data_IF_975355593059
#
_entry.id   IF_975355593059
#
_cell.length_a   1.000
_cell.length_b   1.000
_cell.length_c   1.000
_cell.angle_alpha   90.00
_cell.angle_beta   90.00
_cell.angle_gamma   90.00
#
_symmetry.space_group_name_H-M   'P 1'
#
loop_
_entity.id
_entity.type
_entity.pdbx_description
1 polymer ?
#
# COMPACT_ATOMS: atom_id res chain seq x y z
N UNK A 1 -19.95 31.42 -78.64
CA UNK A 1 -20.51 31.75 -77.49
C UNK A 1 -20.59 30.72 -76.22
N UNK A 2 -19.20 29.99 -75.77
CA UNK A 2 -19.64 28.95 -75.15
C UNK A 2 -20.06 29.04 -73.27
N UNK A 3 -21.20 29.11 -72.74
CA UNK A 3 -20.86 29.19 -71.64
C UNK A 3 -20.58 27.95 -70.36
N UNK A 4 -19.29 27.92 -69.92
CA UNK A 4 -18.57 26.94 -68.72
C UNK A 4 -19.42 27.07 -67.61
N UNK A 5 -19.88 25.93 -67.52
CA UNK A 5 -20.68 25.49 -66.23
C UNK A 5 -19.77 25.29 -64.84
N UNK A 6 -19.44 26.06 -63.72
CA UNK A 6 -18.68 25.27 -63.42
C UNK A 6 -19.27 24.60 -62.03
N UNK A 7 -19.27 23.76 -61.47
CA UNK A 7 -19.91 22.33 -60.18
C UNK A 7 -19.15 22.67 -59.33
N UNK A 8 -19.69 23.27 -58.27
CA UNK A 8 -18.63 23.12 -56.81
C UNK A 8 -19.22 21.93 -56.12
N UNK A 9 -18.46 21.27 -55.95
CA UNK A 9 -18.49 20.05 -55.03
C UNK A 9 -18.25 20.25 -53.51
N UNK A 10 -19.01 20.62 -52.66
CA UNK A 10 -19.17 20.82 -51.44
C UNK A 10 -18.77 19.43 -50.67
N UNK A 11 -17.47 19.47 -50.43
CA UNK A 11 -17.04 18.15 -49.04
C UNK A 11 -17.49 18.62 -47.86
N UNK A 12 -18.72 17.91 -47.37
CA UNK A 12 -19.17 17.57 -45.71
C UNK A 12 -18.37 16.21 -45.67
N UNK A 13 -17.05 17.05 -44.27
CA UNK A 13 -16.72 16.90 -43.56
C UNK A 13 -17.44 15.64 -42.53
N UNK A 14 -17.51 14.41 -42.15
CA UNK A 14 -18.02 13.81 -41.01
C UNK A 14 -17.22 13.78 -40.29
N UNK A 15 -17.50 14.87 -38.96
CA UNK A 15 -16.66 14.92 -37.69
C UNK A 15 -17.35 13.14 -36.95
N UNK A 16 -16.46 12.61 -36.77
CA UNK A 16 -16.58 11.47 -36.00
C UNK A 16 -16.26 11.09 -34.44
N UNK A 17 -17.03 12.19 -33.15
CA UNK A 17 -16.66 12.37 -31.88
C UNK A 17 -17.15 10.51 -31.58
N UNK A 18 -15.91 9.97 -31.12
CA UNK A 18 -16.04 8.52 -30.54
C UNK A 18 -14.56 7.80 -30.39
N UNK A 19 -13.29 8.17 -30.48
CA UNK A 19 -12.49 7.44 -30.40
C UNK A 19 -12.12 7.85 -28.80
N UNK A 20 -11.97 8.72 -28.04
CA UNK A 20 -11.10 8.88 -27.22
C UNK A 20 -11.17 8.28 -25.71
N UNK A 21 -12.71 7.95 -25.90
CA UNK A 21 -13.03 7.37 -24.36
C UNK A 21 -13.02 6.16 -24.02
N UNK A 22 -12.62 5.33 -25.45
CA UNK A 22 -12.51 3.71 -24.75
C UNK A 22 -10.68 3.35 -24.35
N UNK A 23 -9.64 4.55 -24.47
CA UNK A 23 -8.28 4.12 -24.26
C UNK A 23 -8.17 4.32 -22.61
N UNK A 24 -9.09 4.99 -21.40
CA UNK A 24 -8.72 4.89 -20.00
C UNK A 24 -9.25 3.89 -19.64
N UNK A 25 -10.20 2.96 -19.97
CA UNK A 25 -10.79 2.53 -19.03
C UNK A 25 -10.15 0.85 -19.44
N UNK A 26 -9.18 0.86 -20.45
CA UNK A 26 -8.40 -0.11 -20.75
C UNK A 26 -6.77 -0.27 -19.43
N UNK A 27 -6.68 1.24 -18.82
CA UNK A 27 -5.32 1.70 -18.55
C UNK A 27 -5.67 1.00 -16.98
N UNK A 28 -6.85 0.30 -16.24
CA UNK A 28 -6.90 0.40 -14.85
C UNK A 28 -7.50 -0.87 -15.15
N UNK A 29 -6.77 -2.43 -15.32
CA UNK A 29 -7.20 -3.75 -15.14
C UNK A 29 -6.17 -3.88 -14.00
N UNK A 30 -6.70 -5.33 -13.44
CA UNK A 30 -5.86 -6.22 -12.59
C UNK A 30 -4.29 -5.86 -12.95
N UNK A 31 -4.05 -6.57 -14.44
CA UNK A 31 -2.95 -6.96 -15.25
C UNK A 31 -1.98 -5.90 -15.80
N UNK A 32 -3.42 -4.67 -15.70
CA UNK A 32 -2.19 -3.63 -15.55
C UNK A 32 -1.19 -3.19 -14.81
N UNK A 33 -2.17 -3.07 -13.61
CA UNK A 33 -1.66 -2.54 -12.49
C UNK A 33 -0.44 -3.43 -11.99
N UNK A 34 -0.67 -4.74 -11.79
CA UNK A 34 0.26 -5.90 -11.50
C UNK A 34 1.46 -5.69 -12.05
N UNK A 35 1.63 -5.68 -13.87
CA UNK A 35 2.92 -5.30 -14.65
C UNK A 35 3.34 -4.08 -14.19
N UNK A 36 2.43 -2.81 -13.87
CA UNK A 36 3.23 -1.55 -13.12
C UNK A 36 3.76 -1.84 -11.62
N UNK A 37 3.54 -2.95 -10.98
CA UNK A 37 4.08 -2.79 -9.50
C UNK A 37 5.33 -3.85 -10.23
N UNK A 38 5.18 -5.14 -10.77
CA UNK A 38 5.98 -5.75 -11.48
C UNK A 38 7.54 -4.78 -11.71
N UNK A 39 7.34 -3.96 -12.74
CA UNK A 39 8.23 -2.61 -13.45
C UNK A 39 9.04 -2.05 -12.43
N UNK A 40 8.14 -1.57 -11.47
CA UNK A 40 8.48 -0.78 -10.38
C UNK A 40 9.33 -1.50 -9.58
N UNK A 41 9.79 -2.85 -8.73
CA UNK A 41 9.94 -3.78 -8.18
C UNK A 41 11.15 -3.89 -9.14
N UNK A 42 11.38 -4.15 -10.45
CA UNK A 42 12.46 -3.86 -11.43
C UNK A 42 13.36 -3.54 -11.35
N UNK A 43 12.51 -2.25 -11.69
CA UNK A 43 13.50 -0.98 -11.64
C UNK A 43 14.25 -0.81 -10.32
N UNK A 44 13.82 -0.81 -9.21
CA UNK A 44 14.27 -0.55 -7.79
C UNK A 44 15.45 -1.85 -7.33
N UNK A 45 15.33 -3.15 -8.13
CA UNK A 45 16.10 -3.99 -7.73
C UNK A 45 17.98 -3.79 -9.02
N UNK A 46 17.73 -2.42 -10.11
CA UNK A 46 18.55 -2.04 -10.98
C UNK A 46 19.32 -0.72 -10.51
N UNK A 47 17.95 -0.01 -9.55
CA UNK A 47 18.71 1.27 -9.18
C UNK A 47 18.85 2.45 -10.45
N UNK A 48 17.35 2.05 -11.29
CA UNK A 48 17.02 2.47 -12.44
C UNK A 48 15.62 3.08 -12.71
N UNK A 49 15.34 4.10 -11.94
CA UNK A 49 13.95 4.73 -12.33
C UNK A 49 13.81 5.04 -13.60
N UNK A 50 14.55 5.48 -14.28
CA UNK A 50 14.24 5.36 -16.26
C UNK A 50 13.68 4.11 -16.58
N UNK A 51 13.50 2.94 -16.13
CA UNK A 51 12.57 2.13 -16.79
C UNK A 51 11.75 1.93 -16.55
N UNK A 52 11.22 3.15 -15.23
CA UNK A 52 9.32 3.28 -14.90
C UNK A 52 8.64 4.07 -16.29
N UNK A 53 7.42 3.66 -16.75
CA UNK A 53 6.90 4.02 -17.78
C UNK A 53 6.30 5.74 -16.56
N UNK A 54 7.30 6.48 -16.34
CA UNK A 54 6.31 8.00 -16.12
C UNK A 54 5.91 8.81 -16.89
N UNK A 55 4.44 9.46 -15.47
CA UNK A 55 3.73 10.69 -16.29
C UNK A 55 4.78 11.39 -16.71
N UNK A 56 4.52 12.70 -17.58
CA UNK A 56 5.03 14.19 -17.56
C UNK A 56 4.54 14.82 -16.21
N UNK A 57 5.49 15.36 -15.10
CA UNK A 57 5.60 15.58 -14.23
C UNK A 57 5.53 14.72 -13.01
N UNK A 58 5.46 13.36 -13.46
CA UNK A 58 5.35 12.84 -12.24
C UNK A 58 6.19 12.92 -10.85
N UNK A 59 5.75 12.46 -9.83
CA UNK A 59 6.50 12.95 -8.66
C UNK A 59 6.91 11.57 -7.67
N UNK A 60 8.11 12.05 -6.86
CA UNK A 60 8.03 10.78 -6.20
C UNK A 60 8.29 11.52 -4.83
N UNK A 61 8.12 10.77 -3.55
CA UNK A 61 7.99 11.15 -2.03
C UNK A 61 8.22 10.28 -1.56
N UNK A 62 9.64 10.28 -0.71
CA UNK A 62 9.88 9.32 0.28
C UNK A 62 10.22 10.11 1.67
N UNK A 63 9.21 9.19 2.84
CA UNK A 63 9.60 9.36 3.84
C UNK A 63 8.54 11.10 3.74
N UNK A 64 7.69 11.56 3.36
CA UNK A 64 6.86 12.57 3.38
C UNK A 64 7.60 13.29 2.72
N UNK A 65 8.55 13.38 1.95
CA UNK A 65 9.72 14.35 1.33
C UNK A 65 9.75 14.44 -0.20
N UNK A 66 9.57 15.21 -0.61
CA UNK A 66 9.87 15.02 -2.31
C UNK A 66 11.33 14.78 -2.53
N UNK A 67 11.79 14.16 -3.52
CA UNK A 67 12.66 13.54 -3.72
C UNK A 67 12.48 13.42 -4.87
N UNK A 68 14.10 14.03 -5.86
CA UNK A 68 14.22 13.60 -6.88
C UNK A 68 14.54 12.17 -6.88
N UNK A 69 13.58 11.62 -8.47
CA UNK A 69 14.24 10.22 -8.84
C UNK A 69 15.77 9.92 -9.16
N UNK A 70 16.21 8.98 -8.63
CA UNK A 70 17.73 8.45 -8.65
C UNK A 70 18.33 8.95 -7.19
N UNK A 71 17.61 9.57 -6.22
CA UNK A 71 17.94 9.73 -4.82
C UNK A 71 17.34 8.99 -3.75
N UNK A 72 17.67 9.02 -2.82
CA UNK A 72 16.97 8.00 -1.51
C UNK A 72 16.55 6.59 -2.00
N UNK A 73 15.92 5.50 -1.88
CA UNK A 73 15.79 4.33 -2.38
C UNK A 73 16.67 3.47 -3.42
N UNK A 74 16.15 5.28 -4.29
CA UNK A 74 16.71 4.72 -5.63
C UNK A 74 18.08 4.98 -6.00
N UNK A 75 18.90 5.39 -4.98
CA UNK A 75 20.21 6.14 -5.27
C UNK A 75 21.51 4.82 -5.36
N UNK A 76 20.72 3.64 -5.43
CA UNK A 76 21.53 2.24 -5.90
C UNK A 76 20.47 0.92 -5.91
N UNK A 77 20.95 -0.01 -6.82
CA UNK A 77 20.45 -1.19 -6.90
C UNK A 77 19.93 -2.02 -5.78
N UNK A 78 18.19 -2.24 -5.07
CA UNK A 78 18.01 -2.61 -3.82
C UNK A 78 17.98 -4.02 -4.26
N UNK A 79 18.35 -5.06 -2.97
CA UNK A 79 18.05 -6.39 -2.78
C UNK A 79 16.81 -6.49 -2.36
N UNK A 80 15.71 -7.27 -3.12
CA UNK A 80 14.08 -7.48 -3.06
C UNK A 80 14.16 -8.83 -2.60
N UNK A 81 14.33 -9.25 -0.91
CA UNK A 81 14.01 -11.05 -0.42
C UNK A 81 12.60 -10.76 -0.58
N UNK A 82 11.57 -10.28 0.07
CA UNK A 82 9.78 -10.46 -0.58
C UNK A 82 9.26 -9.37 -0.88
N UNK A 83 8.20 -9.83 -1.83
CA UNK A 83 7.18 -8.18 -2.48
C UNK A 83 5.79 -8.95 -2.32
N UNK A 84 4.90 -8.10 -2.04
CA UNK A 84 3.63 -8.25 -2.02
C UNK A 84 2.96 -6.89 -2.37
N UNK A 85 2.14 -7.57 -3.59
CA UNK A 85 1.46 -5.81 -3.89
C UNK A 85 -0.40 -6.20 -3.96
N UNK A 86 -1.06 -5.07 -3.51
CA UNK A 86 -2.38 -4.55 -3.71
C UNK A 86 -3.10 -4.46 -4.52
N UNK A 87 -3.86 -4.31 -5.39
CA UNK A 87 -4.00 -3.90 -6.59
C UNK A 87 -5.31 -3.34 -6.49
N UNK A 88 -5.46 -1.58 -6.69
CA UNK A 88 -6.53 -0.66 -6.47
C UNK A 88 -7.32 -0.60 -7.79
N UNK A 89 -7.86 -1.64 -8.38
CA UNK A 89 -8.80 -0.92 -9.60
C UNK A 89 -9.75 -0.24 -9.96
N UNK A 90 -10.10 0.51 -8.58
CA UNK A 90 -11.02 1.05 -8.55
C UNK A 90 -10.46 2.99 -9.02
N UNK A 91 -9.47 2.93 -8.03
CA UNK A 91 -8.82 4.24 -8.00
C UNK A 91 -7.34 4.22 -8.66
N UNK A 92 -7.09 3.10 -9.98
CA UNK A 92 -5.71 3.14 -10.52
C UNK A 92 -4.82 3.33 -9.13
N UNK A 93 -4.08 2.96 -8.23
CA UNK A 93 -3.43 2.59 -7.50
C UNK A 93 -2.87 1.46 -6.97
N UNK A 94 -1.84 1.32 -6.63
CA UNK A 94 -1.20 0.03 -6.07
C UNK A 94 -0.29 0.46 -4.74
N UNK A 95 -0.85 -0.73 -3.84
CA UNK A 95 0.81 -0.81 -3.15
C UNK A 95 1.81 -1.95 -2.70
N UNK A 96 2.75 -1.76 -2.65
CA UNK A 96 3.51 -2.60 -2.64
C UNK A 96 4.05 -2.81 -1.08
N UNK A 97 4.20 -4.01 -0.72
CA UNK A 97 5.03 -4.06 0.81
C UNK A 97 6.50 -4.59 -0.20
N UNK A 98 7.49 -4.25 0.18
CA UNK A 98 8.92 -4.69 0.15
C UNK A 98 9.94 -5.48 1.10
N UNK A 99 10.54 -6.27 1.26
CA UNK A 99 11.35 -6.62 1.78
C UNK A 99 12.89 -7.00 1.56
N UNK A 100 13.81 -6.21 1.74
CA UNK A 100 15.30 -5.87 2.00
C UNK A 100 15.72 -6.44 3.06
N UNK A 101 15.69 -7.57 3.60
CA UNK A 101 16.35 -7.51 4.95
C UNK A 101 18.20 -8.31 4.64
N UNK A 102 18.74 -9.19 3.49
CA UNK A 102 19.44 -9.40 3.64
C UNK A 102 20.66 -8.78 3.14
N UNK A 103 21.00 -7.69 3.20
CA UNK A 103 21.68 -6.48 3.07
C UNK A 103 22.29 -5.60 4.10
N UNK A 104 23.77 -4.93 4.03
CA UNK A 104 24.43 -4.21 4.93
C UNK A 104 23.55 -3.44 5.78
N UNK A 105 22.35 -2.88 4.99
CA UNK A 105 21.28 -1.72 5.53
C UNK A 105 20.17 -2.13 5.02
N UNK A 106 19.25 -3.20 6.15
CA UNK A 106 17.92 -3.53 5.72
C UNK A 106 17.26 -2.45 5.80
N UNK A 107 15.87 -2.91 5.17
CA UNK A 107 14.69 -2.10 4.43
C UNK A 107 13.22 -2.73 4.69
N UNK A 108 12.43 -2.63 5.60
CA UNK A 108 11.15 -2.64 5.25
C UNK A 108 10.03 -1.41 4.61
N UNK A 109 9.86 -1.56 3.12
CA UNK A 109 9.37 -0.62 2.31
C UNK A 109 7.43 -0.76 2.22
N UNK A 110 6.96 0.42 2.26
CA UNK A 110 5.80 0.26 1.91
C UNK A 110 5.18 1.40 -0.02
N UNK A 111 5.42 1.00 -0.60
CA UNK A 111 4.86 2.03 -1.83
C UNK A 111 3.57 2.41 -2.43
N UNK A 112 3.55 3.05 -2.61
CA UNK A 112 2.24 3.43 -3.01
C UNK A 112 1.92 4.22 -4.24
N UNK A 113 1.60 3.55 -5.57
CA UNK A 113 1.98 4.05 -7.17
C UNK A 113 0.64 4.12 -7.47
N UNK A 114 0.45 5.59 -8.14
CA UNK A 114 -0.79 6.12 -8.91
C UNK A 114 -0.52 5.98 -10.40
N UNK A 115 -1.57 5.60 -11.02
CA UNK A 115 -1.19 5.70 -11.90
C UNK A 115 -2.54 6.75 -12.79
N UNK A 116 -1.72 7.04 -14.01
CA UNK A 116 -3.12 7.94 -14.88
C UNK A 116 -2.76 7.67 -15.92
N UNK A 117 -3.44 7.48 -16.77
CA UNK A 117 -3.71 7.04 -18.46
C UNK A 117 -2.75 6.02 -18.95
N UNK A 118 -2.31 5.00 -17.76
CA UNK A 118 -1.26 4.00 -18.38
C UNK A 118 0.10 4.39 -17.67
N UNK A 119 0.24 5.42 -17.38
CA UNK A 119 1.60 6.11 -16.39
C UNK A 119 1.90 6.14 -15.21
N UNK A 120 2.95 5.95 -14.54
CA UNK A 120 2.69 6.30 -13.31
C UNK A 120 2.99 7.86 -12.60
N UNK A 121 2.43 8.70 -12.25
CA UNK A 121 2.04 9.95 -12.20
C UNK A 121 2.37 10.32 -10.50
N UNK A 122 2.49 9.29 -9.79
CA UNK A 122 3.04 9.34 -8.10
C UNK A 122 3.75 8.21 -7.30
N UNK A 123 5.06 8.40 -7.39
CA UNK A 123 5.37 7.43 -6.43
C UNK A 123 5.31 7.50 -4.86
N UNK A 124 5.11 6.69 -3.86
CA UNK A 124 4.57 7.84 -2.45
C UNK A 124 5.38 6.57 -1.32
N UNK A 125 6.75 6.39 -1.10
CA UNK A 125 7.66 5.58 -0.21
C UNK A 125 7.56 5.91 1.18
N UNK A 126 6.95 4.87 2.00
CA UNK A 126 7.49 4.87 3.34
C UNK A 126 8.31 3.18 3.54
N UNK A 127 9.49 4.14 3.59
CA UNK A 127 11.37 3.43 3.65
C UNK A 127 11.65 3.45 5.62
N UNK A 128 11.51 1.90 5.78
CA UNK A 128 11.53 1.94 7.15
C UNK A 128 13.21 1.64 7.11
N UNK A 129 13.85 1.88 8.08
CA UNK A 129 15.34 1.21 8.43
C UNK A 129 15.38 0.90 9.80
N UNK A 130 16.67 0.38 10.36
CA UNK A 130 17.12 0.35 12.06
C UNK A 130 16.45 1.62 13.31
N UNK A 131 16.48 2.41 12.40
CA UNK A 131 15.94 4.08 13.30
C UNK A 131 14.55 3.66 13.37
N UNK A 132 13.75 3.40 12.99
CA UNK A 132 12.23 3.30 12.98
C UNK A 132 11.54 2.34 14.14
N UNK A 133 10.77 2.28 14.33
CA UNK A 133 9.73 1.29 15.46
C UNK A 133 9.68 0.25 15.13
N UNK A 134 10.45 -0.63 16.31
CA UNK A 134 10.50 -1.94 16.58
C UNK A 134 11.34 -2.72 15.63
N UNK A 135 12.13 -1.74 14.50
CA UNK A 135 12.18 -2.35 13.35
C UNK A 135 13.42 -3.85 13.45
N UNK A 136 12.71 -4.71 12.69
CA UNK A 136 13.83 -6.20 12.02
C UNK A 136 12.81 -6.50 10.93
N UNK A 137 14.30 -6.47 9.91
CA UNK A 137 13.72 -6.99 8.84
C UNK A 137 13.45 -8.52 8.45
N UNK A 138 14.27 -9.18 9.40
CA UNK A 138 14.85 -10.51 9.09
C UNK A 138 13.50 -11.02 9.84
N UNK A 139 13.01 -10.69 10.65
CA UNK A 139 11.74 -11.34 11.72
C UNK A 139 10.43 -10.92 10.57
N UNK A 140 10.22 -9.61 10.22
CA UNK A 140 9.48 -8.88 8.97
C UNK A 140 9.18 -10.54 7.79
N UNK A 141 10.59 -10.52 7.33
CA UNK A 141 10.73 -11.32 5.92
C UNK A 141 10.30 -12.41 6.24
N UNK A 142 10.63 -13.28 7.67
CA UNK A 142 10.62 -14.82 8.23
C UNK A 142 9.10 -14.89 8.31
N UNK A 143 8.20 -14.35 8.75
CA UNK A 143 6.80 -14.18 9.08
C UNK A 143 6.03 -13.64 7.43
N UNK A 144 5.99 -12.65 7.65
CA UNK A 144 5.35 -12.41 6.01
C UNK A 144 5.65 -13.70 4.82
N UNK A 145 6.44 -14.15 4.62
CA UNK A 145 6.74 -15.01 3.64
C UNK A 145 6.03 -16.15 3.56
N UNK A 146 5.72 -16.53 5.05
CA UNK A 146 4.58 -17.83 5.27
C UNK A 146 3.37 -17.86 5.89
N UNK A 147 2.77 -16.47 5.30
CA UNK A 147 1.64 -15.93 5.20
C UNK A 147 1.37 -16.12 3.83
N UNK A 148 -0.49 -16.96 3.97
CA UNK A 148 -0.81 -17.41 2.70
C UNK A 148 -2.05 -16.21 2.35
N UNK A 149 -1.64 -14.97 1.43
CA UNK A 149 -2.26 -14.22 0.48
C UNK A 149 -2.78 -14.70 -0.71
N UNK A 150 -3.21 -16.09 -1.28
CA UNK A 150 -4.18 -16.00 -2.12
C UNK A 150 -4.91 -15.03 -2.54
N UNK A 151 -5.60 -15.20 -3.45
CA UNK A 151 -6.97 -14.99 -4.02
C UNK A 151 -7.76 -15.80 -3.42
N UNK A 152 -8.96 -14.79 -2.60
CA UNK A 152 -10.09 -15.36 -1.78
C UNK A 152 -11.24 -16.06 -2.94
N UNK A 153 -11.48 -17.47 -2.72
CA UNK A 153 -12.94 -17.56 -3.11
C UNK A 153 -14.23 -16.51 -3.19
N UNK A 154 -14.75 -16.27 -4.23
CA UNK A 154 -15.66 -15.40 -4.58
C UNK A 154 -16.82 -15.16 -3.07
N UNK A 155 -17.39 -16.12 -2.56
CA UNK A 155 -17.65 -16.50 -1.20
C UNK A 155 -17.32 -15.70 0.21
N UNK A 156 -15.85 -15.81 0.14
CA UNK A 156 -15.02 -15.42 1.37
C UNK A 156 -14.57 -14.14 1.14
N UNK A 157 -14.67 -13.66 -0.20
CA UNK A 157 -13.97 -12.02 -0.21
C UNK A 157 -15.40 -10.89 0.67
N UNK A 158 -14.57 -10.03 1.39
CA UNK A 158 -15.29 -8.52 1.94
C UNK A 158 -15.68 -7.53 0.93
N UNK A 159 -16.29 -7.15 0.54
CA UNK A 159 -16.49 -5.80 -0.40
C UNK A 159 -15.54 -4.06 0.16
N UNK A 160 -15.33 -3.98 -0.71
CA UNK A 160 -14.39 -2.72 -0.42
C UNK A 160 -14.63 -1.73 0.64
N UNK A 161 -16.26 -1.77 1.05
CA UNK A 161 -16.80 -0.82 2.23
C UNK A 161 -17.02 -1.61 3.20
N UNK A 162 -16.64 -2.73 3.21
CA UNK A 162 -16.29 -3.95 4.48
C UNK A 162 -14.82 -3.58 4.55
N UNK A 163 -13.98 -3.57 3.68
CA UNK A 163 -12.41 -3.52 3.58
C UNK A 163 -12.41 -2.03 4.62
N UNK A 164 -12.06 -1.33 3.88
CA UNK A 164 -12.35 0.08 4.15
C UNK A 164 -12.85 0.47 6.12
N UNK A 165 -14.11 -0.30 5.86
CA UNK A 165 -14.87 0.49 7.50
C UNK A 165 -14.11 -0.56 8.95
N UNK A 166 -13.81 -2.02 8.37
CA UNK A 166 -13.04 -2.81 9.13
C UNK A 166 -11.63 -2.19 9.50
N UNK A 167 -10.80 -1.32 8.41
CA UNK A 167 -9.61 -0.88 8.93
C UNK A 167 -9.77 0.40 9.41
N UNK A 168 -10.92 0.99 9.37
CA UNK A 168 -11.18 2.53 9.61
C UNK A 168 -11.61 2.17 11.56
N UNK A 169 -12.56 0.88 11.61
CA UNK A 169 -13.02 0.56 13.13
C UNK A 169 -11.50 0.48 13.80
N UNK A 170 -10.37 -0.50 13.34
CA UNK A 170 -9.58 -0.94 13.96
C UNK A 170 -8.01 0.73 14.26
N UNK A 171 -8.82 1.18 13.46
CA UNK A 171 -7.95 2.97 13.81
C UNK A 171 -8.52 3.61 14.52
N UNK A 172 -9.72 3.41 14.56
CA UNK A 172 -10.21 4.35 15.55
C UNK A 172 -10.20 3.97 17.30
N UNK A 173 -9.49 2.31 17.41
CA UNK A 173 -9.60 1.70 18.45
C UNK A 173 -8.31 2.61 19.66
N UNK A 174 -7.30 2.89 18.73
CA UNK A 174 -6.01 3.59 18.78
C UNK A 174 -6.59 5.36 19.88
N UNK A 175 -7.78 6.33 19.06
CA UNK A 175 -8.17 7.11 19.61
C UNK A 175 -9.57 6.88 20.74
N UNK A 176 -10.54 5.90 20.29
CA UNK A 176 -11.41 5.19 21.43
C UNK A 176 -11.36 3.62 21.64
N UNK A 177 -10.74 3.23 22.80
CA UNK A 177 -10.89 1.37 23.10
C UNK A 177 -12.09 1.16 22.92
N UNK A 178 -13.20 1.76 23.33
CA UNK A 178 -14.75 1.50 22.81
C UNK A 178 -14.97 0.82 21.60
N UNK A 179 -14.09 1.13 20.55
CA UNK A 179 -13.79 0.75 18.95
C UNK A 179 -13.73 -0.64 18.97
N UNK A 180 -13.04 -1.56 19.98
CA UNK A 180 -12.27 -2.73 20.03
C UNK A 180 -13.27 -3.77 19.37
N UNK A 181 -14.59 -3.46 20.16
CA UNK A 181 -15.76 -4.51 19.81
C UNK A 181 -16.39 -4.46 18.22
N UNK A 182 -15.88 -3.04 17.64
CA UNK A 182 -16.69 -3.26 16.37
C UNK A 182 -15.56 -4.28 15.23
N UNK A 183 -14.39 -4.37 15.76
CA UNK A 183 -13.66 -4.98 14.42
C UNK A 183 -13.67 -6.56 14.64
N UNK A 184 -14.24 -7.39 13.32
CA UNK A 184 -14.38 -8.56 13.44
C UNK A 184 -12.82 -9.23 13.75
N UNK A 185 -12.76 -9.79 14.86
CA UNK A 185 -11.64 -10.47 15.00
C UNK A 185 -10.92 -11.73 14.66
N UNK A 186 -10.50 -12.17 13.95
CA UNK A 186 -10.26 -13.63 13.31
C UNK A 186 -9.39 -14.46 14.74
N UNK A 187 -9.26 -15.92 14.44
CA UNK A 187 -9.12 -16.53 15.13
C UNK A 187 -8.70 -17.71 14.43
N UNK A 188 -7.09 -17.79 14.51
CA UNK A 188 -5.89 -16.86 14.81
C UNK A 188 -6.20 -15.35 13.62
N UNK A 189 -5.70 -14.36 14.65
CA UNK A 189 -5.60 -13.08 14.17
C UNK A 189 -3.59 -13.06 14.50
N UNK A 190 -2.90 -12.38 13.17
CA UNK A 190 -1.12 -11.88 14.00
C UNK A 190 -0.88 -10.37 13.36
N UNK A 191 -0.36 -9.81 13.91
CA UNK A 191 0.24 -8.65 13.43
C UNK A 191 1.76 -8.61 13.20
N UNK A 192 2.48 -7.75 12.53
CA UNK A 192 3.61 -7.97 12.00
C UNK A 192 3.84 -6.31 12.53
N UNK A 193 4.41 -5.57 13.38
CA UNK A 193 4.92 -4.50 13.46
C UNK A 193 6.35 -4.27 13.39
N UNK A 194 6.98 -3.55 12.49
CA UNK A 194 8.06 -3.30 12.34
C UNK A 194 8.96 -4.43 12.03
N UNK A 195 8.89 -6.09 12.45
CA UNK A 195 9.54 -7.06 13.13
C UNK A 195 8.86 -7.60 13.83
N UNK A 196 8.27 -6.82 14.84
CA UNK A 196 7.42 -7.86 16.02
C UNK A 196 6.46 -8.37 15.84
N UNK A 197 6.26 -9.77 15.85
CA UNK A 197 5.11 -11.05 15.25
C UNK A 197 4.51 -11.25 16.73
N UNK A 198 3.02 -10.95 16.82
CA UNK A 198 2.35 -11.19 17.86
C UNK A 198 2.08 -12.81 18.14
N UNK A 199 2.18 -13.42 17.47
CA UNK A 199 2.01 -14.86 17.06
C UNK A 199 2.87 -16.37 17.04
N UNK A 200 4.70 -15.87 17.80
CA UNK A 200 5.23 -16.43 17.01
C UNK A 200 5.19 -18.55 17.50
N UNK A 201 4.44 -18.65 18.82
CA UNK A 201 4.33 -19.89 18.78
C UNK A 201 2.55 -20.53 18.20
N UNK A 202 2.27 -19.71 16.72
CA UNK A 202 0.89 -20.20 16.31
C UNK A 202 -0.07 -20.37 17.11
N UNK A 203 -0.26 -20.02 17.84
CA UNK A 203 -1.53 -20.49 18.99
C UNK A 203 -3.13 -19.68 18.43
N UNK A 204 -3.99 -20.58 18.62
CA UNK A 204 -5.27 -20.09 17.90
C UNK A 204 -6.20 -19.10 18.71
N UNK A 205 -5.33 -17.99 18.61
CA UNK A 205 -6.00 -16.76 19.44
C UNK A 205 -5.77 -15.29 18.35
N UNK A 206 -6.68 -14.38 18.85
CA UNK A 206 -6.56 -13.08 18.29
C UNK A 206 -5.47 -12.31 18.65
N UNK A 207 -4.52 -12.76 18.86
CA UNK A 207 -2.95 -11.88 18.75
C UNK A 207 -2.91 -10.73 18.32
N UNK A 208 -3.62 -10.58 17.16
CA UNK A 208 -3.38 -8.90 16.58
C UNK A 208 -4.12 -7.85 17.28
N UNK A 209 -4.19 -8.41 18.16
CA UNK A 209 -5.07 -7.14 19.71
C UNK A 209 -4.19 -6.74 20.18
N UNK A 210 -2.96 -7.81 20.31
CA UNK A 210 -1.27 -7.08 20.95
C UNK A 210 -0.97 -5.61 20.26
N UNK A 211 -0.55 -4.39 21.52
CA UNK A 211 0.15 -3.28 21.22
C UNK A 211 -0.90 -2.65 21.16
N UNK A 212 -2.51 -3.19 21.06
CA UNK A 212 -3.56 -1.82 21.06
C UNK A 212 -3.68 -1.29 22.31
N UNK A 213 -3.48 0.74 22.45
CA UNK A 213 -3.87 0.86 23.99
C UNK A 213 -5.20 1.23 24.07
N UNK A 214 -5.17 0.49 25.60
CA UNK A 214 -5.91 0.14 26.15
C UNK A 214 -7.11 1.40 26.87
N UNK A 215 -6.07 2.68 26.97
CA UNK A 215 -6.51 3.83 27.67
C UNK A 215 -6.81 4.83 26.06
N UNK A 216 -6.58 4.40 25.11
CA UNK A 216 -6.92 5.16 24.16
C UNK A 216 -6.30 6.50 23.91
N UNK A 217 -6.95 7.57 22.61
CA UNK A 217 -5.84 8.80 22.99
C UNK A 217 -5.04 9.32 22.37
N UNK A 218 -4.91 8.06 20.80
CA UNK A 218 -3.73 8.45 19.99
C UNK A 218 -4.56 8.24 18.64
N UNK A 219 -5.40 9.52 18.32
CA UNK A 219 -5.73 9.81 16.66
C UNK A 219 -4.98 9.27 15.89
N UNK A 220 -5.72 8.16 15.05
CA UNK A 220 -5.07 7.80 13.39
C UNK A 220 -5.54 8.66 12.50
N UNK A 221 -5.45 9.64 11.99
CA UNK A 221 -5.57 11.24 11.02
C UNK A 221 -5.33 11.10 9.40
N UNK A 222 -5.76 12.02 8.85
CA UNK A 222 -5.47 11.73 6.84
C UNK A 222 -5.25 10.68 6.57
N UNK A 223 -6.10 9.80 7.10
CA UNK A 223 -6.30 8.28 6.74
C UNK A 223 -6.88 8.11 4.52
N UNK A 224 -6.05 7.07 4.37
CA UNK A 224 -6.32 7.28 3.03
C UNK A 224 -6.09 5.26 3.06
N UNK A 225 -7.07 4.89 1.51
CA UNK A 225 -7.08 3.47 1.64
C UNK A 225 -6.78 2.88 0.28
N UNK A 226 -6.01 1.84 0.07
CA UNK A 226 -5.79 1.01 -0.87
C UNK A 226 -6.90 -0.40 -0.91
N UNK A 227 -7.12 -0.82 -2.15
CA UNK A 227 -7.90 -1.78 -1.74
C UNK A 227 -8.06 -3.00 -2.96
N UNK A 228 -7.49 -4.50 -2.22
CA UNK A 228 -7.63 -5.13 -2.96
C UNK A 228 -8.79 -6.70 -3.01
N UNK A 229 -9.94 -6.17 -3.54
CA UNK A 229 -10.93 -6.78 -3.01
C UNK A 229 -10.92 -8.63 -3.10
N UNK A 230 -10.12 -9.13 -4.31
CA UNK A 230 -9.56 -10.11 -4.24
C UNK A 230 -9.08 -10.69 -3.46
N UNK A 231 -7.79 -10.17 -3.02
CA UNK A 231 -6.95 -10.73 -1.99
C UNK A 231 -7.80 -10.28 -0.27
N UNK A 232 -8.95 -9.72 -0.31
CA UNK A 232 -9.52 -9.65 0.81
C UNK A 232 -8.86 -8.61 1.74
N UNK A 233 -7.73 -7.66 0.81
CA UNK A 233 -7.33 -6.86 1.63
C UNK A 233 -7.27 -5.47 1.52
N UNK A 234 -6.54 -4.69 2.64
CA UNK A 234 -6.90 -3.21 2.73
C UNK A 234 -5.43 -2.54 3.30
N UNK A 235 -4.68 -1.75 2.22
CA UNK A 235 -3.99 -0.80 2.50
C UNK A 235 -4.32 0.18 3.59
N UNK A 236 -4.15 1.11 4.72
CA UNK A 236 -4.37 1.98 5.31
C UNK A 236 -3.40 3.05 5.28
N UNK A 237 -2.87 4.49 5.12
CA UNK A 237 -2.09 5.13 5.28
C UNK A 237 -2.32 6.34 5.94
N UNK A 238 -1.84 6.49 7.17
CA UNK A 238 -2.39 7.38 8.54
C UNK A 238 -0.86 8.35 9.07
N UNK A 239 -1.38 9.17 9.66
CA UNK A 239 -0.23 10.23 10.65
C UNK A 239 -1.23 9.32 11.72
N UNK A 240 -0.52 8.65 12.58
CA UNK A 240 -0.14 8.25 14.03
C UNK A 240 0.33 9.09 14.78
N UNK A 241 -1.04 9.34 15.40
CA UNK A 241 -0.98 10.26 17.09
C UNK A 241 -1.31 11.63 16.43
N UNK A 242 -2.07 11.79 15.40
CA UNK A 242 -2.52 13.02 14.97
C UNK A 242 -1.99 13.70 13.83
N UNK A 243 -2.38 15.05 13.54
CA UNK A 243 -1.93 15.15 12.32
C UNK A 243 -0.41 15.89 12.34
N UNK A 244 0.33 15.59 11.65
CA UNK A 244 1.80 15.90 11.47
C UNK A 244 2.22 14.90 12.89
N UNK A 245 1.91 13.44 12.87
CA UNK A 245 1.88 12.32 13.63
C UNK A 245 3.14 11.62 12.61
N UNK A 246 4.05 10.54 13.22
CA UNK A 246 4.30 9.53 12.73
C UNK A 246 3.72 9.06 11.41
N UNK A 247 4.37 9.28 9.92
CA UNK A 247 4.04 8.28 8.78
C UNK A 247 3.75 7.01 9.46
N UNK A 248 2.67 6.08 8.91
CA UNK A 248 2.16 4.76 8.99
C UNK A 248 1.48 4.45 7.96
N UNK A 249 1.75 3.08 7.70
CA UNK A 249 1.06 2.17 6.81
C UNK A 249 0.46 1.25 8.02
N UNK A 250 -0.63 0.46 7.57
CA UNK A 250 -1.34 -0.59 8.00
C UNK A 250 -1.47 -1.61 6.69
N UNK A 251 -1.28 -2.76 6.64
CA UNK A 251 -2.25 -3.75 5.76
C UNK A 251 -2.82 -4.46 6.42
N UNK A 252 -4.45 -4.56 6.30
CA UNK A 252 -4.89 -5.51 6.77
C UNK A 252 -5.25 -6.63 5.75
N UNK A 253 -5.69 -8.17 6.48
CA UNK A 253 -6.23 -9.06 5.53
C UNK A 253 -7.40 -9.63 6.39
N UNK A 254 -8.55 -9.61 5.62
CA UNK A 254 -9.62 -10.00 6.07
C UNK A 254 -10.00 -11.93 5.10
N UNK A 255 -10.43 -12.75 6.33
CA UNK A 255 -10.68 -14.08 5.72
C UNK A 255 -12.30 -14.06 5.69
N UNK A 256 -13.00 -14.56 4.92
CA UNK A 256 -14.64 -14.85 5.85
C UNK A 256 -14.89 -13.62 6.48
N UNK A 257 -14.93 -12.05 6.20
CA UNK A 257 -14.91 -11.24 6.86
C UNK A 257 -14.31 -11.04 8.11
N UNK A 258 -13.45 -11.89 8.73
CA UNK A 258 -12.79 -11.97 9.88
C UNK A 258 -11.56 -11.41 9.77
N UNK A 259 -10.95 -10.43 10.28
CA UNK A 259 -9.24 -9.84 10.68
C UNK A 259 -8.52 -11.25 10.57
N UNK A 260 -7.65 -11.47 9.44
CA UNK A 260 -6.66 -12.40 9.62
C UNK A 260 -5.02 -11.97 10.10
N UNK A 261 -4.65 -11.13 8.88
CA UNK A 261 -3.17 -10.31 9.16
C UNK A 261 -3.27 -8.72 9.25
N UNK A 262 -2.42 -8.75 10.14
CA UNK A 262 -2.07 -6.68 10.27
C UNK A 262 -0.68 -6.82 10.31
N UNK A 263 -0.39 -5.67 9.46
CA UNK A 263 1.02 -5.62 8.98
C UNK A 263 1.20 -4.10 8.85
N UNK A 264 2.25 -3.39 9.90
CA UNK A 264 2.64 -2.24 10.12
C UNK A 264 3.91 -1.79 9.89
N UNK A 265 4.10 -0.51 8.98
CA UNK A 265 5.24 -0.06 8.67
C UNK A 265 5.23 1.60 9.60
N UNK A 266 6.01 2.09 10.14
CA UNK A 266 5.81 3.21 11.36
C UNK A 266 7.24 3.60 11.01
N UNK A 267 7.42 4.72 10.75
CA UNK A 267 8.89 5.81 10.21
C UNK A 267 8.74 6.83 11.64
N UNK A 268 9.78 7.00 12.04
CA UNK A 268 10.27 7.75 13.22
C UNK A 268 11.18 8.68 12.84
N UNK A 269 10.72 9.50 12.05
CA UNK A 269 12.07 10.66 10.85
C UNK A 269 12.61 11.54 11.91
N UNK A 270 12.42 11.96 13.33
CA UNK A 270 12.80 12.80 14.33
C UNK A 270 13.33 11.74 15.46
N UNK A 271 13.34 10.20 15.19
CA UNK A 271 14.02 9.33 15.93
C UNK A 271 12.40 8.98 16.66
N UNK A 272 12.36 7.78 17.21
CA UNK A 272 11.11 7.23 17.79
C UNK A 272 11.08 8.18 19.05
N UNK A 273 9.88 8.11 19.25
CA UNK A 273 9.62 8.61 21.09
C UNK A 273 10.18 7.28 21.41
N UNK A 274 10.46 7.68 22.94
CA UNK A 274 11.11 6.65 24.12
C UNK A 274 9.96 6.11 24.62
N UNK A 275 8.90 5.45 23.71
CA UNK A 275 7.83 5.21 24.26
C UNK A 275 8.05 3.39 24.05
N UNK A 276 8.29 2.65 25.69
CA UNK A 276 8.55 1.40 25.56
C UNK A 276 6.99 0.56 24.99
N UNK A 277 7.80 -0.50 24.11
CA UNK A 277 6.68 -1.67 23.37
C UNK A 277 5.36 -1.37 24.12
N UNK A 278 4.39 -2.00 24.22
CA UNK A 278 3.33 -2.42 24.87
C UNK A 278 3.95 -3.57 25.75
N UNK A 279 3.68 -4.25 26.84
CA UNK A 279 4.11 -5.22 27.42
C UNK A 279 4.02 -6.65 26.92
N UNK A 280 2.57 -6.37 26.27
CA UNK A 280 1.84 -7.62 25.39
C UNK A 280 2.38 -7.55 23.47
N UNK A 281 3.59 -6.62 23.46
CA UNK A 281 4.03 -6.15 22.42
C UNK A 281 5.12 -7.80 22.20
N UNK A 282 5.62 -8.66 21.79
CA UNK A 282 6.74 -9.16 21.63
C UNK A 282 7.85 -8.41 21.14
N UNK A 283 8.88 -8.69 21.30
CA UNK A 283 10.13 -8.03 21.25
C UNK A 283 10.78 -8.39 20.12
N UNK A 284 11.35 -7.70 18.70
CA UNK A 284 12.32 -8.63 17.98
C UNK A 284 13.43 -8.86 18.43
#
# INVERSE_FOLDING_TARGET
MIRIVAAFVLLSGLWLPGLQSALSAESCTRPSLEQTADLYLQALKRGAPSLLPLAPGATYIENRKATPFGEGIWGSPLEVDFSRSLLDVDICETFTEIISAKTDHPYVIGTRLKVVDGAIAEVESLVSDRDDWLFDADSYLKYSSTEKWDILPPETRSDRQTLIRVASDYFDIFEDYAAFDRVPWGIPCVRIEGGAYTNPKNEPNPSCTAGVPKGGGVPMTNRRYIVDELLGAVMGQVDFGGPKGLPDAHTFRLEDGKLRYVHVITLCPDGCPVIPPPEDMPRP
#
